data_IF_082218194110
#
_entry.id   IF_082218194110
#
_cell.length_a   1.000
_cell.length_b   1.000
_cell.length_c   1.000
_cell.angle_alpha   90.00
_cell.angle_beta   90.00
_cell.angle_gamma   90.00
#
_symmetry.space_group_name_H-M   'P 1'
#
loop_
_entity.id
_entity.type
_entity.pdbx_description
1 polymer ?
#
# COMPACT_ATOMS: atom_id res chain seq x y z
N UNK A 1 -33.03 -20.92 -7.18
CA UNK A 1 -31.56 -20.89 -6.75
C UNK A 1 -30.57 -19.43 -7.37
N UNK A 2 -30.18 -18.81 -6.12
CA UNK A 2 -29.96 -17.24 -6.60
C UNK A 2 -28.29 -17.84 -6.08
N UNK A 3 -28.25 -18.26 -7.55
CA UNK A 3 -26.36 -18.53 -7.51
C UNK A 3 -25.96 -17.55 -8.32
N UNK A 4 -26.14 -16.38 -8.49
CA UNK A 4 -25.84 -14.96 -9.50
C UNK A 4 -25.00 -14.04 -8.59
N UNK A 5 -24.93 -14.30 -7.22
CA UNK A 5 -24.60 -13.37 -6.23
C UNK A 5 -23.38 -13.60 -5.74
N UNK A 6 -22.26 -14.17 -6.97
CA UNK A 6 -20.89 -14.19 -6.55
C UNK A 6 -20.33 -12.92 -6.98
N UNK A 7 -20.28 -12.08 -5.99
CA UNK A 7 -19.89 -10.63 -5.97
C UNK A 7 -18.90 -10.42 -7.03
N UNK A 8 -19.52 -9.46 -8.16
CA UNK A 8 -18.66 -8.23 -8.58
C UNK A 8 -17.90 -7.73 -7.97
N UNK A 9 -16.58 -8.55 -7.21
CA UNK A 9 -16.02 -8.19 -6.70
C UNK A 9 -15.03 -6.47 -7.35
N UNK A 10 -15.47 -5.73 -7.29
CA UNK A 10 -14.85 -4.80 -8.06
C UNK A 10 -13.20 -4.93 -8.03
N UNK A 11 -12.62 -4.95 -9.02
CA UNK A 11 -11.33 -5.25 -9.51
C UNK A 11 -10.37 -3.88 -8.65
N UNK A 12 -10.53 -2.81 -8.02
CA UNK A 12 -10.27 -2.44 -6.97
C UNK A 12 -10.69 -2.18 -5.66
N UNK A 13 -11.38 -2.94 -5.25
CA UNK A 13 -11.56 -3.61 -3.65
C UNK A 13 -10.75 -4.67 -3.41
N UNK A 14 -10.30 -5.39 -4.48
CA UNK A 14 -9.46 -6.94 -4.71
C UNK A 14 -7.86 -5.53 -4.85
N UNK A 15 -7.43 -4.61 -5.50
CA UNK A 15 -6.54 -4.04 -4.88
C UNK A 15 -5.88 -3.74 -4.32
N UNK A 16 -7.34 -2.69 -3.70
CA UNK A 16 -7.10 -2.11 -2.27
C UNK A 16 -6.64 -2.96 -1.16
N UNK A 17 -7.17 -4.38 -1.22
CA UNK A 17 -6.35 -5.20 -0.10
C UNK A 17 -5.28 -5.95 -0.29
N UNK A 18 -4.79 -5.87 -2.07
CA UNK A 18 -4.09 -6.45 -2.37
C UNK A 18 -2.40 -5.25 -1.94
N UNK A 19 -2.78 -3.76 -2.07
CA UNK A 19 -2.02 -2.88 -2.59
C UNK A 19 -1.67 -2.95 -0.36
N UNK A 20 -2.68 -3.01 0.07
CA UNK A 20 -2.81 -2.92 2.06
C UNK A 20 -1.81 -3.98 2.38
N UNK A 21 -2.38 -5.07 1.86
CA UNK A 21 -1.63 -6.49 2.26
C UNK A 21 -0.21 -6.89 1.89
N UNK A 22 0.49 -6.28 0.63
CA UNK A 22 1.69 -5.99 0.17
C UNK A 22 2.56 -4.62 1.44
N UNK A 23 2.14 -3.57 1.69
CA UNK A 23 2.46 -2.63 2.54
C UNK A 23 3.03 -3.26 3.49
N UNK A 24 1.71 -3.76 4.18
CA UNK A 24 2.12 -4.50 5.71
C UNK A 24 3.27 -5.38 5.83
N UNK A 25 3.36 -5.92 4.86
CA UNK A 25 3.90 -7.48 4.69
C UNK A 25 5.61 -6.49 4.29
N UNK A 26 5.82 -5.61 3.51
CA UNK A 26 6.85 -5.24 3.81
C UNK A 26 7.65 -4.22 5.08
N UNK A 27 6.50 -3.53 5.73
CA UNK A 27 6.76 -2.90 7.28
C UNK A 27 6.81 -4.05 7.90
N UNK A 28 6.49 -5.70 7.98
CA UNK A 28 6.56 -5.83 8.88
C UNK A 28 7.86 -7.20 8.55
N UNK A 29 8.20 -7.21 7.53
CA UNK A 29 9.49 -7.30 7.41
C UNK A 29 11.08 -6.29 7.67
N UNK A 30 10.63 -4.93 7.82
CA UNK A 30 11.67 -4.36 8.36
C UNK A 30 11.76 -4.65 9.95
N UNK A 31 10.84 -4.46 10.85
CA UNK A 31 10.22 -4.59 12.09
C UNK A 31 8.82 -4.83 12.64
N UNK A 32 8.91 -5.79 13.69
CA UNK A 32 7.91 -5.99 14.41
C UNK A 32 6.86 -4.60 14.18
N UNK A 33 7.67 -3.93 14.63
CA UNK A 33 6.83 -2.44 15.09
C UNK A 33 6.66 -1.73 13.64
N UNK A 34 6.98 -1.71 12.56
CA UNK A 34 7.10 -0.78 11.68
C UNK A 34 5.80 -0.47 11.44
N UNK A 35 4.99 -1.57 11.18
CA UNK A 35 3.36 -1.34 10.60
C UNK A 35 2.61 -0.58 11.85
N UNK A 36 2.84 -1.06 12.80
CA UNK A 36 2.19 -0.13 14.19
C UNK A 36 2.43 1.63 13.73
N UNK A 37 3.55 1.57 13.61
CA UNK A 37 4.46 3.44 13.85
C UNK A 37 3.97 3.45 12.75
N UNK A 38 3.75 3.15 11.23
CA UNK A 38 3.33 3.66 10.18
C UNK A 38 1.92 3.98 10.10
N UNK A 39 1.10 3.13 10.76
CA UNK A 39 -0.59 3.11 11.10
C UNK A 39 -0.87 4.27 11.91
N UNK A 40 0.16 4.35 13.04
CA UNK A 40 -0.13 5.72 13.69
C UNK A 40 0.36 6.85 13.29
N UNK A 41 1.34 6.88 12.40
CA UNK A 41 1.16 8.25 11.84
C UNK A 41 0.53 8.43 10.51
N UNK A 42 0.04 7.71 10.28
CA UNK A 42 -1.54 7.80 8.90
C UNK A 42 -2.37 8.47 9.51
N UNK A 43 -2.45 7.68 10.77
CA UNK A 43 -4.00 8.35 11.82
C UNK A 43 -3.75 9.72 12.13
N UNK A 44 -2.70 9.70 12.76
CA UNK A 44 -2.07 11.14 13.40
C UNK A 44 -2.04 12.60 12.23
N UNK A 45 -1.02 12.34 11.14
CA UNK A 45 -1.00 13.23 10.08
C UNK A 45 -2.19 13.29 8.73
N UNK A 46 -2.80 12.15 8.65
CA UNK A 46 -3.53 11.99 7.28
C UNK A 46 -4.96 11.63 7.93
N UNK A 47 -5.50 10.57 8.47
CA UNK A 47 -6.59 10.28 9.37
C UNK A 47 -7.14 9.28 8.88
N UNK A 48 -6.29 8.12 7.93
CA UNK A 48 -6.12 7.36 7.59
C UNK A 48 -5.37 6.22 7.93
N UNK A 49 -5.54 5.08 7.46
CA UNK A 49 -4.75 3.52 7.51
C UNK A 49 -4.97 3.03 6.91
N UNK A 50 -3.92 2.43 6.52
CA UNK A 50 -3.18 1.16 5.40
C UNK A 50 -4.30 0.52 4.88
N UNK A 51 -5.27 0.09 4.96
CA UNK A 51 -6.31 0.29 4.39
C UNK A 51 -6.95 1.28 3.24
N UNK A 52 -6.66 2.40 3.56
CA UNK A 52 -7.43 3.53 2.54
C UNK A 52 -5.74 4.38 1.42
N UNK A 53 -5.03 2.87 1.98
CA UNK A 53 -3.83 4.09 1.24
C UNK A 53 -3.27 3.95 -0.46
N UNK A 54 -4.58 2.69 -0.84
CA UNK A 54 -5.01 2.63 -2.37
C UNK A 54 -5.09 4.11 -2.74
N UNK A 55 -6.17 4.93 -2.59
CA UNK A 55 -6.73 5.83 -2.46
C UNK A 55 -5.55 6.93 -2.79
N UNK A 56 -5.28 6.78 -1.18
CA UNK A 56 -4.31 8.16 -0.81
C UNK A 56 -2.66 7.47 -0.78
N UNK A 57 -2.20 7.43 -2.09
CA UNK A 57 -0.34 6.99 -2.30
C UNK A 57 0.51 8.10 -1.51
N UNK A 58 -0.23 9.07 -1.98
CA UNK A 58 0.51 10.31 -1.44
C UNK A 58 1.05 10.43 -0.08
N UNK A 59 -0.53 10.39 0.88
CA UNK A 59 -0.19 10.44 2.13
C UNK A 59 0.76 9.10 2.44
N UNK A 60 0.89 7.63 2.21
CA UNK A 60 1.68 6.70 2.47
C UNK A 60 3.58 7.51 2.40
N UNK A 61 3.27 7.79 1.47
CA UNK A 61 4.74 8.20 0.82
C UNK A 61 5.43 9.20 1.80
N UNK A 62 4.09 10.20 1.93
CA UNK A 62 4.94 11.30 2.20
C UNK A 62 5.05 10.68 4.41
N UNK A 63 4.64 9.72 4.86
CA UNK A 63 5.01 8.85 5.66
C UNK A 63 5.97 8.33 6.20
N UNK A 64 6.26 7.36 5.08
CA UNK A 64 7.14 6.55 4.73
C UNK A 64 8.63 6.97 4.13
N UNK A 65 8.51 8.51 3.72
CA UNK A 65 9.32 9.48 3.74
C UNK A 65 9.68 10.25 5.27
N UNK A 66 8.92 10.73 5.81
CA UNK A 66 9.17 11.36 7.15
C UNK A 66 9.87 10.09 8.24
N UNK A 67 9.43 9.03 7.96
CA UNK A 67 9.50 7.74 9.18
C UNK A 67 11.30 7.21 8.53
N UNK A 68 11.26 7.16 7.37
CA UNK A 68 12.60 6.30 7.18
C UNK A 68 13.71 6.97 6.47
N UNK A 69 13.45 8.15 5.64
CA UNK A 69 14.16 9.42 5.30
C UNK A 69 15.14 8.69 3.98
N UNK A 70 16.44 8.73 4.50
CA UNK A 70 16.95 8.17 3.09
C UNK A 70 17.17 6.47 2.72
N UNK A 71 16.11 6.06 4.08
CA UNK A 71 15.80 4.09 3.30
C UNK A 71 14.83 4.27 2.84
N UNK A 72 13.98 5.28 2.14
CA UNK A 72 12.82 5.33 1.94
C UNK A 72 12.55 4.41 0.52
N UNK A 73 14.01 4.63 -0.56
CA UNK A 73 14.26 4.21 -1.97
C UNK A 73 14.20 2.35 -1.58
N UNK A 74 14.67 2.08 -0.51
CA UNK A 74 15.35 0.51 -0.54
C UNK A 74 13.73 0.06 -0.15
N UNK A 75 13.09 0.38 0.72
CA UNK A 75 11.38 0.07 1.00
C UNK A 75 10.69 0.51 -0.25
N UNK A 76 10.71 1.13 -1.30
CA UNK A 76 10.05 1.25 -2.44
C UNK A 76 10.03 0.23 -3.26
N UNK A 77 11.68 0.09 -3.09
CA UNK A 77 12.02 -1.33 -3.77
C UNK A 77 11.94 -2.73 -3.55
N UNK A 78 11.55 -2.54 -2.54
CA UNK A 78 10.87 -3.96 -2.10
C UNK A 78 9.34 -4.23 -2.11
N UNK A 79 8.58 -2.71 -2.18
CA UNK A 79 6.92 -2.80 -2.26
C UNK A 79 7.38 -2.92 -4.36
N UNK A 80 8.07 -2.52 -5.12
CA UNK A 80 8.04 -2.43 -6.61
C UNK A 80 8.33 -4.29 -6.82
N UNK A 81 9.67 -4.65 -6.23
CA UNK A 81 9.59 -6.06 -6.29
C UNK A 81 8.64 -6.95 -6.09
N UNK A 82 7.95 -6.84 -5.49
CA UNK A 82 6.39 -7.35 -4.81
C UNK A 82 5.15 -7.54 -5.75
N UNK A 83 5.21 -6.36 -6.08
CA UNK A 83 4.07 -5.98 -7.36
C UNK A 83 4.54 -6.14 -9.18
N UNK A 84 6.17 -6.44 -9.43
CA UNK A 84 6.65 -6.44 -10.36
C UNK A 84 6.13 -7.76 -11.08
N UNK A 85 5.86 -9.02 -10.18
CA UNK A 85 5.06 -10.07 -10.65
C UNK A 85 3.77 -10.13 -10.83
N UNK A 86 3.14 -8.61 -10.79
CA UNK A 86 1.65 -8.76 -11.10
C UNK A 86 1.36 -7.79 -12.10
N UNK A 87 2.34 -6.29 -12.05
CA UNK A 87 2.16 -5.25 -12.60
C UNK A 87 1.95 -5.45 -14.74
N UNK A 88 0.55 -6.28 -14.50
CA UNK A 88 -0.25 -6.31 -15.78
C UNK A 88 -1.10 -4.98 -15.58
N UNK A 89 -1.76 -4.20 -14.61
CA UNK A 89 -3.01 -3.67 -14.57
C UNK A 89 -2.76 -2.37 -13.99
N UNK A 90 -3.21 -1.59 -14.42
CA UNK A 90 -3.23 0.21 -14.64
C UNK A 90 -3.39 0.67 -13.68
N UNK A 91 -3.96 0.41 -12.49
CA UNK A 91 -4.01 0.89 -11.13
C UNK A 91 -3.36 0.84 -9.89
N UNK A 92 -2.24 -0.52 -10.19
CA UNK A 92 -1.14 -0.64 -9.05
C UNK A 92 -0.06 -0.05 -9.73
N UNK A 93 -0.10 0.50 -10.86
CA UNK A 93 0.94 0.79 -11.67
C UNK A 93 1.19 2.33 -11.88
N UNK A 94 -0.67 2.88 -11.66
CA UNK A 94 -0.54 4.05 -11.21
C UNK A 94 -0.26 4.62 -9.69
N UNK A 95 -1.02 3.65 -8.50
CA UNK A 95 -0.37 3.62 -7.29
C UNK A 95 0.98 3.76 -7.10
N UNK A 96 1.87 2.68 -7.94
CA UNK A 96 3.48 2.90 -7.41
C UNK A 96 4.43 4.30 -8.08
N UNK A 97 3.62 4.54 -9.03
CA UNK A 97 3.90 5.97 -9.72
C UNK A 97 3.74 6.80 -8.75
N UNK A 98 2.63 7.07 -8.35
CA UNK A 98 2.82 8.38 -7.02
C UNK A 98 3.96 8.02 -6.24
N UNK A 99 3.81 6.78 -5.56
CA UNK A 99 5.36 6.53 -4.83
C UNK A 99 6.73 7.20 -5.34
N UNK A 100 7.08 7.10 -6.57
CA UNK A 100 8.23 7.38 -6.84
C UNK A 100 8.01 8.97 -7.43
N UNK A 101 7.33 9.48 -7.47
CA UNK A 101 7.49 11.11 -8.31
C UNK A 101 7.58 12.04 -7.00
#
# INVERSE_FOLDING_TARGET
MDEYKIKNLNADETYRELVATVIEHVLLGISVDSLEIVNKKLKEDHSITTSEIFDHPESLKSVLISLYGNSYDSILNKIKNIFDTSISQNSISDFVSVLER
#
